data_IF_822710758801
#
_entry.id   IF_822710758801
#
_cell.length_a   1.000
_cell.length_b   1.000
_cell.length_c   1.000
_cell.angle_alpha   90.00
_cell.angle_beta   90.00
_cell.angle_gamma   90.00
#
_symmetry.space_group_name_H-M   'P 1'
#
loop_
_entity.id
_entity.type
_entity.pdbx_description
1 polymer ?
#
# COMPACT_ATOMS: atom_id res chain seq x y z
N UNK A 1 -35.57 5.44 46.05
CA UNK A 1 -35.07 4.69 44.73
C UNK A 1 -35.65 5.44 43.23
N UNK A 2 -34.90 6.53 42.51
CA UNK A 2 -36.19 6.72 41.26
C UNK A 2 -35.12 7.63 40.36
N UNK A 3 -33.86 8.02 40.85
CA UNK A 3 -33.14 8.69 39.73
C UNK A 3 -31.74 8.45 39.63
N UNK A 4 -31.34 7.11 39.82
CA UNK A 4 -30.80 6.41 39.23
C UNK A 4 -30.56 5.83 37.81
N UNK A 5 -31.60 5.52 37.61
CA UNK A 5 -31.60 4.65 36.04
C UNK A 5 -31.59 5.98 34.77
N UNK A 6 -31.73 7.38 34.93
CA UNK A 6 -31.95 8.33 33.66
C UNK A 6 -30.35 8.87 33.41
N UNK A 7 -29.19 8.31 34.39
CA UNK A 7 -28.17 8.67 34.36
C UNK A 7 -26.88 7.76 33.70
N UNK A 8 -27.70 6.26 33.68
CA UNK A 8 -26.69 5.13 33.24
C UNK A 8 -26.80 5.52 32.33
N UNK A 9 -28.10 5.88 31.10
CA UNK A 9 -28.19 5.58 29.80
C UNK A 9 -27.96 6.70 29.23
N UNK A 10 -27.28 7.82 30.02
CA UNK A 10 -27.04 8.66 29.19
C UNK A 10 -24.92 8.54 29.09
N UNK A 11 -24.23 7.58 30.15
CA UNK A 11 -22.99 7.25 30.19
C UNK A 11 -22.66 6.00 28.73
N UNK A 12 -23.92 5.76 28.26
CA UNK A 12 -23.63 4.70 27.09
C UNK A 12 -23.54 5.32 25.97
N UNK A 13 -24.93 6.40 25.64
CA UNK A 13 -24.12 7.24 24.53
C UNK A 13 -23.08 8.32 24.27
N UNK A 14 -22.53 7.83 25.21
CA UNK A 14 -21.37 9.21 25.11
C UNK A 14 -19.83 8.20 24.65
N UNK A 15 -19.82 7.25 24.23
CA UNK A 15 -18.73 5.93 23.98
C UNK A 15 -18.50 6.87 22.84
N UNK A 16 -17.46 7.76 22.17
CA UNK A 16 -17.39 7.31 21.32
C UNK A 16 -16.83 6.29 20.66
N UNK A 17 -17.51 6.18 18.90
CA UNK A 17 -17.08 5.06 18.19
C UNK A 17 -15.97 4.77 17.71
N UNK A 18 -14.88 4.40 18.89
CA UNK A 18 -13.70 3.82 19.38
C UNK A 18 -13.44 2.82 18.15
N UNK A 19 -12.84 2.96 17.13
CA UNK A 19 -12.49 1.88 16.09
C UNK A 19 -13.18 1.76 14.67
N UNK A 20 -13.62 2.91 14.15
CA UNK A 20 -13.09 2.90 12.94
C UNK A 20 -11.40 2.26 13.15
N UNK A 21 -11.47 0.74 12.86
CA UNK A 21 -10.12 0.20 13.17
C UNK A 21 -10.29 0.51 11.21
N UNK A 22 -9.06 1.21 10.58
CA UNK A 22 -8.70 1.51 9.19
C UNK A 22 -8.87 0.23 8.99
N UNK A 23 -9.27 -0.10 7.50
CA UNK A 23 -9.44 -1.45 7.19
C UNK A 23 -8.43 -0.73 5.95
N UNK A 24 -6.73 -0.72 5.90
CA UNK A 24 -6.03 -0.73 4.52
C UNK A 24 -6.93 -1.31 3.55
N UNK A 25 -7.47 -1.07 2.70
CA UNK A 25 -7.69 -1.69 1.48
C UNK A 25 -6.91 -1.09 0.33
N UNK A 26 -6.76 -2.03 -0.31
CA UNK A 26 -5.98 -1.89 -1.63
C UNK A 26 -7.50 -1.72 -2.77
N UNK A 27 -7.23 -0.52 -3.45
CA UNK A 27 -8.27 0.07 -4.19
C UNK A 27 -8.11 -0.66 -5.71
N UNK A 28 -6.53 -0.28 -6.29
CA UNK A 28 -6.48 -1.29 -7.41
C UNK A 28 -4.69 -1.31 -7.27
N UNK A 29 -4.30 -2.20 -8.44
CA UNK A 29 -2.63 -2.82 -8.99
C UNK A 29 -1.83 -1.04 -8.85
N UNK A 30 -2.09 -0.26 -9.18
CA UNK A 30 -1.40 0.74 -9.61
C UNK A 30 -0.33 1.22 -8.53
N UNK A 31 0.93 1.48 -9.13
CA UNK A 31 1.93 1.86 -7.72
C UNK A 31 1.34 2.80 -6.64
N UNK A 32 0.68 3.77 -7.41
CA UNK A 32 0.05 4.59 -6.18
C UNK A 32 -0.73 4.41 -5.46
N UNK A 33 -1.63 3.45 -5.73
CA UNK A 33 -2.73 2.56 -4.71
C UNK A 33 -1.91 1.82 -3.60
N UNK A 34 -0.96 1.33 -4.21
CA UNK A 34 0.48 -0.09 -3.26
C UNK A 34 0.42 0.93 -2.68
N UNK A 35 1.25 2.45 -2.44
CA UNK A 35 1.72 3.12 -2.10
C UNK A 35 0.94 3.98 -0.79
N UNK A 36 -0.10 4.07 -1.27
CA UNK A 36 -1.31 4.28 0.11
C UNK A 36 -1.74 3.48 0.97
N UNK A 37 -2.09 2.17 0.32
CA UNK A 37 -2.50 0.72 1.15
C UNK A 37 -1.49 0.49 2.16
N UNK A 38 -0.11 0.46 1.49
CA UNK A 38 1.46 0.44 2.58
C UNK A 38 1.45 1.79 3.49
N UNK A 39 1.24 2.68 3.16
CA UNK A 39 1.37 3.52 4.35
C UNK A 39 -0.02 3.72 5.36
N UNK A 40 -1.28 3.46 5.13
CA UNK A 40 -2.19 2.87 5.63
C UNK A 40 -1.89 1.70 7.23
N UNK A 41 -0.97 0.60 6.50
CA UNK A 41 -0.86 -0.84 6.81
C UNK A 41 0.23 -0.15 8.11
N UNK A 42 1.18 0.95 7.36
CA UNK A 42 2.12 1.44 8.43
C UNK A 42 1.78 1.88 9.60
N UNK A 43 0.54 2.68 9.66
CA UNK A 43 0.26 3.44 10.77
C UNK A 43 -0.87 3.07 11.42
N UNK A 44 -1.69 1.70 10.82
CA UNK A 44 -2.35 0.63 11.61
C UNK A 44 -1.66 -0.41 12.48
N UNK A 45 -0.44 -0.38 12.34
CA UNK A 45 1.00 -1.03 12.52
C UNK A 45 1.71 -0.61 13.90
N UNK A 46 1.64 0.76 13.85
CA UNK A 46 2.36 1.67 14.44
C UNK A 46 1.06 2.34 15.51
N UNK A 47 0.18 2.03 15.29
CA UNK A 47 -0.86 2.28 16.20
C UNK A 47 -1.26 4.57 16.58
N UNK A 48 -0.87 4.83 15.33
CA UNK A 48 -1.10 6.72 15.31
C UNK A 48 -1.97 6.61 13.81
N UNK A 49 -2.47 7.13 13.95
CA UNK A 49 -3.77 7.72 12.86
C UNK A 49 -3.18 9.13 12.52
N UNK A 50 -1.76 9.47 11.60
CA UNK A 50 -1.37 10.72 11.34
C UNK A 50 -0.83 9.93 9.97
N UNK A 51 -1.69 10.73 8.87
CA UNK A 51 -1.35 10.87 7.67
C UNK A 51 0.08 11.84 7.18
N UNK A 52 1.28 11.07 7.45
CA UNK A 52 1.55 12.12 6.50
C UNK A 52 1.87 11.82 5.41
N UNK A 53 1.29 12.36 4.60
CA UNK A 53 1.51 12.59 2.78
C UNK A 53 3.10 12.82 2.70
N UNK A 54 3.39 13.34 3.16
CA UNK A 54 5.34 14.59 3.39
C UNK A 54 6.14 13.68 3.70
N UNK A 55 5.84 12.71 4.25
CA UNK A 55 7.62 11.76 4.71
C UNK A 55 7.75 11.12 3.37
N UNK A 56 8.00 11.24 2.12
CA UNK A 56 9.21 10.60 1.46
C UNK A 56 10.26 10.17 2.42
N UNK A 57 9.93 9.39 2.76
CA UNK A 57 11.31 8.46 3.80
C UNK A 57 12.52 8.02 3.04
N UNK A 58 13.54 9.19 2.75
CA UNK A 58 14.51 8.81 2.02
C UNK A 58 14.74 6.95 1.63
N UNK A 59 14.47 7.03 0.43
CA UNK A 59 14.66 5.46 0.04
C UNK A 59 15.60 4.32 0.72
N UNK A 60 15.36 3.40 1.03
CA UNK A 60 16.20 2.78 1.85
C UNK A 60 17.45 2.19 0.50
N UNK A 61 18.49 1.88 1.37
CA UNK A 61 19.73 0.96 -0.18
C UNK A 61 19.34 0.23 -0.45
N UNK A 62 18.21 -0.94 0.14
CA UNK A 62 17.40 -1.75 -0.56
C UNK A 62 16.53 -1.70 -1.63
N UNK A 63 15.76 0.00 -1.69
CA UNK A 63 14.67 -0.08 -2.64
C UNK A 63 14.83 0.76 -3.84
N UNK A 64 16.68 1.21 -3.50
CA UNK A 64 17.23 1.63 -4.69
C UNK A 64 18.08 0.27 -5.30
N UNK A 65 18.33 -0.64 -4.47
CA UNK A 65 18.66 -1.48 -5.39
C UNK A 65 18.18 -2.19 -5.97
N UNK A 66 16.54 -2.70 -5.89
CA UNK A 66 15.85 -3.68 -6.37
C UNK A 66 14.81 -2.91 -7.72
N UNK A 67 15.24 -1.21 -7.90
CA UNK A 67 14.57 -1.10 -8.60
C UNK A 67 15.83 -0.64 -9.97
N UNK A 68 17.26 -0.34 -9.81
CA UNK A 68 18.15 -0.68 -10.69
C UNK A 68 18.23 -2.28 -11.20
N UNK A 69 17.73 -3.48 -10.09
CA UNK A 69 17.41 -4.67 -10.63
C UNK A 69 16.48 -4.80 -11.75
N UNK A 70 14.99 -3.99 -11.15
CA UNK A 70 14.33 -3.99 -12.21
C UNK A 70 14.57 -3.81 -13.30
N UNK A 71 15.16 -2.69 -13.58
CA UNK A 71 15.53 -1.43 -14.52
C UNK A 71 16.33 -2.68 -15.73
N UNK A 72 17.29 -3.36 -15.19
CA UNK A 72 18.36 -4.42 -15.59
C UNK A 72 17.50 -5.75 -16.36
N UNK A 73 16.62 -6.20 -15.47
CA UNK A 73 15.81 -6.90 -15.66
C UNK A 73 14.72 -6.87 -16.88
N UNK A 74 13.94 -5.73 -16.68
CA UNK A 74 13.37 -4.68 -18.28
C UNK A 74 14.37 -4.99 -18.89
N UNK A 75 15.20 -4.72 -19.19
CA UNK A 75 16.33 -4.70 -20.23
C UNK A 75 16.71 -5.92 -21.08
N UNK A 76 17.01 -6.90 -19.94
CA UNK A 76 17.33 -8.21 -20.68
C UNK A 76 16.12 -8.85 -20.96
N UNK A 77 14.90 -8.29 -21.04
CA UNK A 77 13.19 -9.32 -21.29
C UNK A 77 13.31 -8.38 -22.98
N UNK A 78 13.88 -6.79 -22.88
CA UNK A 78 13.82 -5.95 -23.92
C UNK A 78 14.75 -7.04 -24.97
N UNK A 79 15.96 -7.69 -24.61
CA UNK A 79 16.54 -8.19 -25.65
C UNK A 79 16.67 -9.68 -26.43
N UNK A 80 15.33 -10.20 -24.91
CA UNK A 80 15.18 -11.50 -24.80
C UNK A 80 13.90 -11.26 -26.40
N UNK A 81 12.67 -10.82 -26.19
CA UNK A 81 11.75 -10.13 -26.85
C UNK A 81 12.85 -9.96 -28.23
N UNK A 82 13.39 -9.27 -28.76
CA UNK A 82 13.75 -9.38 -29.80
C UNK A 82 15.06 -10.05 -30.38
N UNK A 83 15.72 -10.70 -30.07
CA UNK A 83 15.96 -12.34 -29.96
C UNK A 83 15.03 -13.24 -30.60
N UNK A 84 14.02 -13.18 -30.19
CA UNK A 84 13.01 -13.87 -30.29
C UNK A 84 11.83 -13.80 -31.66
N UNK A 85 12.18 -12.22 -31.61
CA UNK A 85 11.29 -11.51 -33.11
C UNK A 85 12.16 -12.14 -34.19
N UNK A 86 13.77 -11.57 -34.03
CA UNK A 86 14.30 -12.21 -35.30
C UNK A 86 14.42 -13.60 -35.47
N UNK A 87 14.78 -14.56 -34.92
CA UNK A 87 14.15 -15.98 -34.95
C UNK A 87 13.12 -16.71 -35.96
N UNK A 88 12.14 -15.62 -35.54
CA UNK A 88 10.86 -15.88 -35.94
C UNK A 88 10.42 -15.57 -36.93
N UNK A 89 11.22 -14.23 -37.68
CA UNK A 89 11.75 -13.60 -39.13
C UNK A 89 12.52 -14.27 -40.04
N UNK A 90 13.09 -15.52 -39.37
CA UNK A 90 14.00 -16.66 -40.36
C UNK A 90 13.46 -17.63 -40.14
N UNK A 91 12.31 -17.75 -39.76
CA UNK A 91 11.82 -19.55 -39.95
C UNK A 91 11.42 -19.53 -41.28
N UNK A 92 11.99 -20.12 -41.89
CA UNK A 92 11.11 -20.62 -43.42
C UNK A 92 9.84 -21.14 -43.50
N UNK A 93 9.03 -20.79 -44.49
CA UNK A 93 7.37 -20.84 -44.24
C UNK A 93 7.19 -22.66 -44.59
#
# INVERSE_FOLDING_TARGET
>A
MRVFIPLLIITVSLLPSLASAHQCKLENGSTEAILVYNSCKADLAAGISQHQSDARKPRSARELALEDENIQLRQKLGTIRNSLLDILKKLPD
#
